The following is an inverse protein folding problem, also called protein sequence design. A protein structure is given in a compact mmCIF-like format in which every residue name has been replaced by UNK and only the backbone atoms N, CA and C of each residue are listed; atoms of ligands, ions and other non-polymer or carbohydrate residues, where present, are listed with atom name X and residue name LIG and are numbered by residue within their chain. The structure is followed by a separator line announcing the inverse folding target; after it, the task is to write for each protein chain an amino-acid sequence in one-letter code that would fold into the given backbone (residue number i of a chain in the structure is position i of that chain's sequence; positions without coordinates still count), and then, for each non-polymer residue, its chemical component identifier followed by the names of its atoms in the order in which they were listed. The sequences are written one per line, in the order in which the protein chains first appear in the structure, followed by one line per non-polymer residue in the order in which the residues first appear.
data_IF_086090044887
#
_entry.id   IF_086090044887
#
_cell.length_a   1.000
_cell.length_b   1.000
_cell.length_c   1.000
_cell.angle_alpha   90.00
_cell.angle_beta   90.00
_cell.angle_gamma   90.00
#
_symmetry.space_group_name_H-M   'P 1'
#
loop_
_entity.id
_entity.type
_entity.pdbx_description
1 polymer ?
#
# COMPACT_ATOMS: atom_id res chain seq x y z
N UNK A 1 1.32 7.73 -7.96
CA UNK A 1 0.90 6.74 -7.23
C UNK A 1 0.44 7.71 -6.18
N UNK A 2 -1.02 7.30 -5.86
CA UNK A 2 -1.71 7.83 -4.63
C UNK A 2 -1.80 5.82 -3.37
N UNK A 3 -1.09 6.40 -2.09
CA UNK A 3 -0.96 5.52 -1.15
C UNK A 3 -1.99 5.22 -0.72
N UNK A 4 -3.14 4.89 -0.91
CA UNK A 4 -4.33 4.84 -0.79
C UNK A 4 -4.39 4.46 0.52
N UNK A 5 -4.84 4.94 1.70
CA UNK A 5 -4.57 4.50 2.78
C UNK A 5 -5.90 3.61 3.15
N UNK A 6 -5.72 2.51 2.97
CA UNK A 6 -6.84 1.50 2.88
C UNK A 6 -7.40 0.69 1.68
N UNK A 7 -6.48 0.84 0.96
CA UNK A 7 -6.30 0.51 -0.84
C UNK A 7 -7.49 0.47 -1.41
N UNK A 8 -8.67 -0.57 -0.85
CA UNK A 8 -9.88 -1.37 -2.06
C UNK A 8 -11.05 -0.64 -1.12
N UNK A 9 -11.43 -0.02 0.03
CA UNK A 9 -12.38 0.80 0.79
C UNK A 9 -12.16 1.94 0.30
N UNK A 10 -11.36 2.70 0.27
CA UNK A 10 -11.01 4.16 0.18
C UNK A 10 -11.01 4.04 -2.07
N UNK A 11 -10.62 3.28 -2.82
CA UNK A 11 -10.65 3.39 -3.89
C UNK A 11 -12.37 2.85 -4.25
N UNK A 12 -13.07 2.39 -3.22
CA UNK A 12 -14.60 2.21 -4.08
C UNK A 12 -15.23 3.58 -3.50
N UNK A 13 -14.81 3.95 -2.09
CA UNK A 13 -15.63 4.96 -1.56
C UNK A 13 -15.49 6.57 -2.36
N UNK A 14 -14.58 6.33 -3.34
CA UNK A 14 -14.01 7.41 -4.31
C UNK A 14 -15.13 7.19 -5.66
N UNK A 15 -14.83 6.27 -6.17
CA UNK A 15 -15.43 5.66 -7.18
C UNK A 15 -16.88 5.85 -7.15
N UNK A 16 -17.20 5.31 -5.95
CA UNK A 16 -19.07 5.83 -5.70
C UNK A 16 -19.54 7.55 -5.67
N UNK A 17 -18.63 8.04 -4.85
CA UNK A 17 -18.54 9.43 -4.81
C UNK A 17 -18.42 10.18 -6.34
N UNK A 18 -17.79 9.75 -7.52
CA UNK A 18 -17.94 9.86 -8.31
C UNK A 18 -19.18 9.83 -9.35
N UNK A 19 -19.49 8.62 -9.37
CA UNK A 19 -20.88 8.08 -9.56
C UNK A 19 -21.80 8.95 -9.43
N UNK A 20 -22.05 9.24 -8.04
CA UNK A 20 -23.06 10.49 -7.41
C UNK A 20 -23.14 11.32 -7.93
N UNK A 21 -21.50 12.30 -8.26
CA UNK A 21 -21.85 13.50 -8.65
C UNK A 21 -21.71 13.91 -10.06
N UNK A 22 -21.13 12.70 -10.82
CA UNK A 22 -20.92 13.14 -12.08
C UNK A 22 -22.81 13.44 -12.89
N UNK A 23 -22.67 14.04 -13.67
CA UNK A 23 -23.55 14.46 -14.51
C UNK A 23 -23.91 13.50 -16.16
N UNK A 24 -22.90 12.73 -16.49
CA UNK A 24 -22.81 12.04 -17.49
C UNK A 24 -22.07 10.41 -17.42
N UNK A 25 -22.89 10.03 -18.32
CA UNK A 25 -21.89 8.70 -18.49
C UNK A 25 -20.78 7.84 -18.38
N UNK A 26 -19.49 9.19 -18.38
CA UNK A 26 -18.33 9.02 -18.44
C UNK A 26 -18.30 9.80 -17.20
N UNK A 27 -17.43 9.14 -16.45
CA UNK A 27 -16.32 9.41 -15.34
C UNK A 27 -15.39 10.39 -15.50
N UNK A 28 -14.93 12.17 -15.43
CA UNK A 28 -14.23 12.62 -15.97
C UNK A 28 -12.97 12.78 -14.98
N UNK A 29 -11.75 13.11 -15.20
CA UNK A 29 -10.50 13.42 -14.08
C UNK A 29 -10.53 14.63 -13.40
N UNK A 30 -11.68 15.49 -13.61
CA UNK A 30 -11.93 16.65 -12.94
C UNK A 30 -13.04 16.80 -11.71
N UNK A 31 -13.83 14.90 -12.13
CA UNK A 31 -14.71 14.53 -11.08
C UNK A 31 -13.77 14.33 -10.30
N UNK A 32 -12.35 13.42 -9.98
CA UNK A 32 -11.67 12.96 -8.86
C UNK A 32 -11.58 14.18 -7.70
N UNK A 33 -11.66 13.42 -6.64
CA UNK A 33 -11.13 14.20 -5.65
C UNK A 33 -9.91 15.39 -5.53
N UNK A 34 -10.03 16.40 -5.16
CA UNK A 34 -8.75 17.32 -4.76
C UNK A 34 -7.64 16.68 -4.67
N UNK A 35 -7.67 15.55 -3.41
CA UNK A 35 -6.78 14.69 -2.65
C UNK A 35 -5.70 14.00 -3.99
N UNK A 36 -6.36 13.73 -5.02
CA UNK A 36 -6.38 12.87 -5.38
C UNK A 36 -5.79 13.65 -6.64
N UNK A 37 -6.27 14.15 -7.59
CA UNK A 37 -5.81 15.03 -8.98
C UNK A 37 -4.57 15.78 -8.70
N UNK A 38 -4.36 16.56 -7.18
CA UNK A 38 -3.24 17.02 -6.51
C UNK A 38 -1.69 16.45 -6.28
N UNK A 39 -2.19 14.44 -6.47
CA UNK A 39 -1.07 14.30 -6.29
C UNK A 39 0.05 14.15 -7.19
N UNK A 40 1.04 15.29 -7.06
CA UNK A 40 2.09 15.08 -7.85
C UNK A 40 3.22 14.39 -7.50
N UNK A 41 3.95 13.63 -8.28
CA UNK A 41 4.91 12.59 -7.56
C UNK A 41 6.00 13.17 -6.46
N UNK A 42 5.42 12.66 -5.47
CA UNK A 42 7.13 13.45 -4.31
C UNK A 42 7.66 12.74 -5.36
N UNK A 43 9.13 13.83 -5.31
CA UNK A 43 10.24 13.28 -6.02
C UNK A 43 10.59 12.01 -6.50
N UNK A 44 11.29 11.11 -6.81
CA UNK A 44 12.33 10.02 -6.73
C UNK A 44 13.11 9.13 -5.35
N UNK A 45 12.25 8.69 -4.67
CA UNK A 45 13.23 9.11 -3.43
C UNK A 45 11.97 8.03 -2.34
N UNK A 46 11.20 7.91 -2.85
CA UNK A 46 10.52 6.34 -2.44
C UNK A 46 11.26 5.29 -3.32
N UNK A 47 12.18 4.70 -2.37
CA UNK A 47 12.91 3.71 -3.01
C UNK A 47 11.54 2.97 -4.22
N UNK A 48 11.17 2.73 -5.13
CA UNK A 48 10.61 1.66 -5.59
C UNK A 48 11.18 0.35 -5.04
N UNK A 49 10.57 -0.33 -4.29
CA UNK A 49 10.90 -1.09 -3.24
C UNK A 49 11.59 -2.07 -4.16
N UNK A 50 13.12 -2.31 -4.00
CA UNK A 50 14.10 -2.84 -3.92
C UNK A 50 13.50 -4.32 -4.28
N UNK A 51 13.69 -5.34 -5.58
CA UNK A 51 13.05 -6.82 -5.20
C UNK A 51 13.11 -7.58 -4.23
N UNK A 52 14.36 -7.55 -3.43
CA UNK A 52 14.83 -7.74 -2.33
C UNK A 52 13.52 -7.22 -0.96
N UNK A 53 13.03 -6.28 -0.86
CA UNK A 53 11.85 -5.63 -0.28
C UNK A 53 10.38 -6.10 -0.13
N UNK A 54 10.38 -6.80 -1.65
CA UNK A 54 8.73 -7.63 -1.66
C UNK A 54 8.92 -9.04 -2.20
N UNK A 55 9.78 -9.56 -1.41
CA UNK A 55 9.82 -11.39 -1.41
C UNK A 55 8.46 -11.68 -1.38
N UNK A 56 6.78 -11.63 -1.28
CA UNK A 56 5.87 -11.76 -1.70
C UNK A 56 5.13 -11.24 -3.00
N UNK A 57 5.82 -10.85 -4.06
CA UNK A 57 5.33 -9.89 -5.15
C UNK A 57 5.42 -10.94 -6.47
N UNK A 58 5.89 -12.27 -5.98
CA UNK A 58 5.64 -13.30 -7.22
C UNK A 58 5.15 -14.58 -6.69
N UNK A 59 3.94 -14.05 -5.35
CA UNK A 59 3.17 -14.99 -4.95
C UNK A 59 1.56 -15.23 -5.82
N UNK A 60 1.19 -16.33 -5.91
CA UNK A 60 0.05 -16.09 -6.48
C UNK A 60 -1.13 -16.03 -5.82
N UNK A 61 -0.86 -17.45 -4.81
CA UNK A 61 -1.37 -17.47 -2.86
C UNK A 61 -1.44 -16.16 -1.99
N UNK A 62 -2.52 -15.60 -1.35
CA UNK A 62 -2.67 -14.58 -0.56
C UNK A 62 -2.11 -14.96 0.74
N UNK A 63 -2.74 -16.80 0.89
CA UNK A 63 -2.26 -17.20 2.48
C UNK A 63 -0.42 -17.45 2.02
N UNK A 64 -0.12 -17.66 1.40
CA UNK A 64 1.74 -17.81 1.01
C UNK A 64 1.96 -16.26 1.02
N UNK A 65 1.93 -15.21 0.24
CA UNK A 65 2.46 -13.68 0.31
C UNK A 65 2.65 -13.50 1.94
N UNK A 66 1.33 -13.73 2.50
CA UNK A 66 1.27 -13.05 4.16
C UNK A 66 1.99 -13.72 4.77
N UNK A 67 2.27 -14.95 4.62
CA UNK A 67 3.88 -15.77 5.89
C UNK A 67 4.48 -15.39 4.89
N UNK A 68 5.16 -15.39 3.91
CA UNK A 68 6.47 -14.30 3.00
C UNK A 68 6.68 -13.01 4.06
N UNK A 69 5.38 -12.23 3.72
CA UNK A 69 5.39 -10.62 4.52
C UNK A 69 5.95 -11.33 5.90
N UNK A 70 5.47 -12.07 6.59
CA UNK A 70 5.09 -12.14 8.10
C UNK A 70 7.12 -12.75 8.60
N UNK A 71 7.18 -13.22 7.84
CA UNK A 71 8.50 -14.02 7.76
C UNK A 71 9.75 -12.92 7.85
N UNK A 72 9.23 -11.67 6.72
CA UNK A 72 10.46 -11.12 6.46
C UNK A 72 10.01 -9.76 7.46
N UNK A 73 9.40 -9.62 8.22
CA UNK A 73 8.41 -8.19 9.30
C UNK A 73 9.02 -8.90 10.38
N UNK A 74 9.58 -9.81 10.38
CA UNK A 74 9.78 -10.65 11.92
C UNK A 74 11.56 -10.91 11.83
N UNK A 75 12.03 -11.22 11.27
CA UNK A 75 13.50 -11.27 10.49
C UNK A 75 13.87 -9.64 11.01
N UNK A 76 13.68 -8.82 10.00
CA UNK A 76 13.49 -7.30 10.40
C UNK A 76 13.81 -7.17 11.68
N UNK A 77 12.81 -7.12 12.30
CA UNK A 77 12.50 -6.66 13.80
C UNK A 77 13.72 -7.81 15.04
N UNK A 78 13.86 -8.53 14.80
CA UNK A 78 15.09 -9.43 15.11
C UNK A 78 16.23 -9.09 15.07
N UNK A 79 16.28 -8.48 13.81
CA UNK A 79 17.72 -7.95 13.11
C UNK A 79 18.27 -6.38 13.91
N UNK A 80 17.19 -5.78 13.76
CA UNK A 80 17.25 -4.85 14.39
C UNK A 80 17.53 -4.71 15.93
N UNK A 81 16.88 -5.79 17.11
CA UNK A 81 16.57 -5.90 18.20
C UNK A 81 18.04 -6.64 18.65
N UNK A 82 19.10 -6.88 18.09
CA UNK A 82 20.31 -7.64 18.09
C UNK A 82 20.24 -9.28 18.46
N UNK A 83 18.71 -9.62 17.45
CA UNK A 83 18.44 -11.36 17.65
C UNK A 83 17.88 -11.60 19.28
N UNK A 84 17.40 -10.35 20.05
CA UNK A 84 16.87 -10.67 21.29
C UNK A 84 15.67 -10.83 21.08
N UNK A 85 15.07 -12.25 21.62
CA UNK A 85 13.43 -12.43 21.17
C UNK A 85 12.42 -11.61 22.09
N UNK A 86 13.15 -11.83 23.38
CA UNK A 86 12.28 -11.19 24.48
C UNK A 86 11.78 -9.50 24.38
N UNK A 87 13.08 -8.69 23.66
CA UNK A 87 12.91 -7.43 23.34
C UNK A 87 12.01 -7.63 21.61
N UNK A 88 12.03 -8.31 21.17
CA UNK A 88 11.33 -8.60 19.72
C UNK A 88 10.06 -8.42 19.77
N UNK A 89 9.10 -8.99 20.85
CA UNK A 89 8.07 -9.77 21.24
C UNK A 89 6.99 -8.82 21.69
N UNK A 90 8.09 -7.72 22.51
CA UNK A 90 7.04 -6.54 23.57
C UNK A 90 7.24 -5.11 22.41
N UNK A 91 7.61 -5.05 21.63
CA UNK A 91 8.19 -4.20 20.63
C UNK A 91 6.88 -3.89 19.23
#
# INVERSE_FOLDING_TARGET
DYDWPGNVRELRNVVERMVILSRGPVLTLEGLPPAIRRHTPAAPGVAAATPAETPWADVDDFKAAKACFERAFLQRKLDENGRNISRTAKA
#
